data_IF_707051384286
#
_entry.id   IF_707051384286
#
_cell.length_a   1.000
_cell.length_b   1.000
_cell.length_c   1.000
_cell.angle_alpha   90.00
_cell.angle_beta   90.00
_cell.angle_gamma   90.00
#
_symmetry.space_group_name_H-M   'P 1'
#
loop_
_entity.id
_entity.type
_entity.pdbx_description
1 polymer ?
#
# COMPACT_ATOMS: atom_id res chain seq x y z
N UNK A 1 -22.96 39.69 0.66
CA UNK A 1 -23.32 38.89 -0.32
C UNK A 1 -21.90 38.36 -0.70
N UNK A 2 -21.89 36.94 -0.45
CA UNK A 2 -20.82 36.07 -0.69
C UNK A 2 -21.39 35.69 -2.37
N UNK A 3 -20.43 35.18 -3.16
CA UNK A 3 -20.58 33.84 -4.43
C UNK A 3 -20.92 32.93 -3.95
N UNK A 4 -21.80 31.99 -4.57
CA UNK A 4 -22.11 30.73 -4.36
C UNK A 4 -21.27 29.97 -5.46
N UNK A 5 -20.12 29.29 -5.58
CA UNK A 5 -19.66 29.05 -6.78
C UNK A 5 -19.76 27.85 -6.99
N UNK A 6 -19.77 26.44 -7.73
CA UNK A 6 -20.48 25.29 -8.23
C UNK A 6 -21.78 24.88 -8.28
N UNK A 7 -22.69 26.16 -8.06
CA UNK A 7 -23.95 25.86 -8.12
C UNK A 7 -24.94 25.14 -9.11
N UNK A 8 -25.73 23.95 -9.11
CA UNK A 8 -26.58 23.28 -10.41
C UNK A 8 -27.80 24.25 -10.53
N UNK A 9 -27.76 24.31 -11.84
CA UNK A 9 -28.92 25.41 -12.19
C UNK A 9 -29.56 24.43 -13.18
N UNK A 10 -30.72 23.85 -13.13
CA UNK A 10 -31.19 23.24 -13.75
C UNK A 10 -32.95 23.67 -14.44
N UNK A 11 -33.67 23.65 -15.45
CA UNK A 11 -34.71 23.98 -16.02
C UNK A 11 -35.35 22.63 -15.30
N UNK A 12 -36.65 22.95 -14.33
CA UNK A 12 -37.61 22.33 -14.39
C UNK A 12 -37.85 21.01 -15.09
N UNK A 13 -38.53 21.67 -16.09
CA UNK A 13 -39.13 20.93 -17.83
C UNK A 13 -38.16 20.04 -18.39
N UNK A 14 -37.42 20.35 -19.03
CA UNK A 14 -35.92 20.12 -20.22
C UNK A 14 -35.35 19.35 -19.32
N UNK A 15 -34.90 19.33 -18.10
CA UNK A 15 -33.73 19.03 -17.61
C UNK A 15 -32.34 19.38 -17.75
N UNK A 16 -32.28 20.84 -18.70
CA UNK A 16 -31.16 20.81 -19.24
C UNK A 16 -30.47 21.82 -18.08
N UNK A 17 -29.24 21.95 -17.59
CA UNK A 17 -28.29 22.94 -16.80
C UNK A 17 -27.48 23.82 -17.35
N UNK A 18 -26.92 23.90 -16.26
CA UNK A 18 -25.39 23.94 -16.42
C UNK A 18 -24.76 24.37 -14.78
N UNK A 19 -23.51 24.77 -14.75
CA UNK A 19 -23.04 24.95 -13.27
C UNK A 19 -23.02 26.47 -13.02
N UNK A 20 -22.71 26.59 -11.95
CA UNK A 20 -22.03 28.64 -11.99
C UNK A 20 -20.36 27.93 -11.76
N UNK A 21 -19.75 29.24 -12.47
CA UNK A 21 -17.87 29.28 -12.73
C UNK A 21 -17.64 29.27 -10.80
N UNK A 22 -16.36 29.56 -10.80
CA UNK A 22 -15.60 29.99 -9.07
C UNK A 22 -16.34 31.39 -8.47
N UNK A 23 -16.33 32.13 -9.60
CA UNK A 23 -17.71 33.67 -9.10
C UNK A 23 -18.68 33.74 -9.13
N UNK A 24 -19.43 32.21 -8.87
CA UNK A 24 -20.64 32.60 -9.47
C UNK A 24 -21.72 32.95 -10.45
N UNK A 25 -20.85 33.35 -11.41
CA UNK A 25 -21.04 33.14 -12.51
C UNK A 25 -22.01 32.14 -13.69
N UNK A 26 -22.99 32.47 -14.27
CA UNK A 26 -23.85 31.75 -15.11
C UNK A 26 -24.58 31.69 -16.09
N UNK A 27 -24.27 31.05 -17.30
CA UNK A 27 -25.15 31.12 -18.57
C UNK A 27 -25.80 30.19 -19.16
N UNK A 28 -26.91 29.65 -19.86
CA UNK A 28 -27.54 28.66 -20.27
C UNK A 28 -28.67 29.14 -21.20
N UNK A 29 -29.33 28.46 -21.72
CA UNK A 29 -30.44 28.14 -22.51
C UNK A 29 -31.60 27.85 -22.01
N UNK A 30 -32.69 28.54 -21.80
CA UNK A 30 -34.04 28.21 -21.21
C UNK A 30 -34.98 29.34 -22.11
N UNK A 31 -36.38 28.27 -22.31
CA UNK A 31 -37.47 29.14 -22.42
C UNK A 31 -37.96 30.18 -21.89
N UNK A 32 -38.90 31.20 -22.29
CA UNK A 32 -39.98 32.15 -21.34
C UNK A 32 -41.14 30.89 -20.62
N UNK A 33 -41.08 31.11 -19.60
CA UNK A 33 -42.02 30.85 -18.81
C UNK A 33 -41.64 29.44 -18.02
N UNK A 34 -40.36 28.81 -18.73
CA UNK A 34 -39.67 27.67 -17.92
C UNK A 34 -39.30 28.17 -16.32
N UNK A 35 -39.10 27.24 -15.31
CA UNK A 35 -39.05 27.18 -14.06
C UNK A 35 -37.73 26.39 -13.62
N UNK A 36 -36.82 27.54 -13.12
CA UNK A 36 -35.13 27.21 -13.30
C UNK A 36 -34.85 26.93 -11.53
N UNK A 37 -34.50 25.92 -11.33
CA UNK A 37 -33.99 25.15 -9.78
C UNK A 37 -32.70 25.55 -9.83
N UNK A 38 -32.08 26.25 -8.88
CA UNK A 38 -31.01 26.19 -8.29
C UNK A 38 -30.42 25.41 -7.02
N UNK A 39 -29.67 24.76 -7.22
CA UNK A 39 -29.21 23.79 -5.62
C UNK A 39 -28.17 24.06 -5.60
N UNK A 40 -27.18 24.22 -4.32
CA UNK A 40 -25.72 23.98 -3.87
C UNK A 40 -25.99 23.72 -2.78
N UNK A 41 -24.56 22.78 -2.30
CA UNK A 41 -24.74 21.84 -1.04
C UNK A 41 -24.75 23.04 0.27
N UNK A 42 -25.22 22.80 1.34
CA UNK A 42 -25.30 23.43 1.98
C UNK A 42 -26.34 25.09 2.06
N UNK A 43 -26.70 25.38 0.98
CA UNK A 43 -28.19 26.02 0.63
C UNK A 43 -29.53 25.13 0.93
N UNK A 44 -30.18 26.08 0.39
CA UNK A 44 -31.84 25.61 0.52
C UNK A 44 -32.24 25.79 -1.46
N UNK A 45 -32.58 24.68 -1.74
CA UNK A 45 -33.29 25.06 -3.10
C UNK A 45 -34.54 25.91 -3.15
N UNK A 46 -33.70 26.72 -3.89
CA UNK A 46 -34.56 27.69 -4.48
C UNK A 46 -35.01 27.94 -6.15
N UNK A 47 -36.15 28.24 -6.46
CA UNK A 47 -36.46 28.07 -7.90
C UNK A 47 -37.11 29.34 -8.28
N UNK A 48 -36.72 29.93 -9.64
CA UNK A 48 -36.83 31.08 -10.23
C UNK A 48 -37.38 30.71 -11.58
N UNK A 49 -39.04 31.23 -11.65
CA UNK A 49 -39.62 31.03 -13.31
C UNK A 49 -39.72 32.69 -13.82
N UNK A 50 -38.92 32.06 -15.36
CA UNK A 50 -38.79 33.02 -16.29
C UNK A 50 -39.74 33.94 -16.54
N UNK A 51 -40.18 35.03 -16.46
CA UNK A 51 -41.50 35.66 -17.14
C UNK A 51 -41.53 35.83 -18.34
N UNK A 52 -42.97 35.84 -18.89
CA UNK A 52 -43.32 35.59 -19.96
C UNK A 52 -43.48 36.71 -20.99
N UNK A 53 -43.47 38.02 -20.20
CA UNK A 53 -43.19 39.52 -20.45
C UNK A 53 -41.54 39.75 -21.14
N UNK A 54 -40.73 38.78 -21.48
CA UNK A 54 -39.71 39.00 -21.77
C UNK A 54 -39.64 39.44 -23.35
N UNK A 55 -38.86 40.50 -23.56
CA UNK A 55 -39.07 41.25 -25.26
C UNK A 55 -37.91 40.71 -26.07
N UNK A 56 -36.67 41.13 -24.96
CA UNK A 56 -35.70 40.74 -25.44
C UNK A 56 -35.09 39.27 -25.29
N UNK A 57 -34.30 38.35 -26.65
CA UNK A 57 -33.56 37.59 -25.66
C UNK A 57 -32.29 37.33 -25.24
N UNK A 58 -32.19 38.29 -24.12
CA UNK A 58 -30.84 38.01 -23.23
C UNK A 58 -31.91 38.41 -21.88
N UNK A 59 -31.57 37.74 -21.03
CA UNK A 59 -32.37 38.15 -19.49
C UNK A 59 -31.39 38.48 -18.30
N UNK A 60 -30.69 38.81 -17.48
CA UNK A 60 -29.97 39.06 -16.53
C UNK A 60 -30.31 38.71 -15.35
N UNK A 61 -30.08 38.41 -13.95
CA UNK A 61 -30.56 38.07 -13.13
C UNK A 61 -29.63 37.56 -12.04
N UNK A 62 -29.63 38.64 -10.88
CA UNK A 62 -28.88 38.08 -9.79
C UNK A 62 -30.20 37.20 -8.95
N UNK A 63 -29.62 35.61 -8.64
CA UNK A 63 -30.68 34.76 -8.06
C UNK A 63 -29.83 34.78 -6.50
N UNK A 64 -30.43 35.06 -4.91
CA UNK A 64 -30.14 34.77 -4.00
C UNK A 64 -30.41 33.34 -3.14
N UNK A 65 -29.52 32.68 -2.61
CA UNK A 65 -29.72 31.18 -1.89
C UNK A 65 -29.71 31.71 -0.94
N UNK A 66 -30.16 30.74 0.21
CA UNK A 66 -30.09 31.03 1.77
C UNK A 66 -29.59 29.70 2.15
N UNK A 67 -28.51 30.26 3.26
CA UNK A 67 -27.66 28.85 3.41
C UNK A 67 -28.52 27.89 4.37
N UNK A 68 -28.87 26.83 4.55
CA UNK A 68 -29.18 25.66 4.84
C UNK A 68 -28.49 24.46 5.20
N UNK A 69 -28.24 24.60 7.16
CA UNK A 69 -27.75 23.40 7.84
C UNK A 69 -28.31 21.99 7.16
N UNK A 70 -27.58 21.28 6.43
CA UNK A 70 -28.08 20.09 6.05
C UNK A 70 -27.30 19.17 6.38
N UNK A 71 -28.22 18.55 7.85
CA UNK A 71 -27.63 17.44 8.89
C UNK A 71 -27.31 16.88 7.77
N UNK A 72 -26.13 16.01 7.60
CA UNK A 72 -25.52 14.60 6.73
C UNK A 72 -25.55 13.96 7.67
N UNK A 73 -26.62 12.42 7.21
CA UNK A 73 -26.47 11.64 8.11
C UNK A 73 -24.95 10.50 8.17
N UNK A 74 -24.82 10.51 9.63
CA UNK A 74 -23.90 10.00 10.03
C UNK A 74 -23.66 8.53 8.64
N UNK A 75 -22.60 8.20 8.39
CA UNK A 75 -22.70 6.91 7.66
C UNK A 75 -21.39 6.33 8.12
N UNK A 76 -21.42 5.10 8.91
CA UNK A 76 -20.59 4.15 9.51
C UNK A 76 -20.41 3.33 8.62
N UNK A 77 -18.66 3.84 8.12
CA UNK A 77 -18.11 2.65 7.19
C UNK A 77 -16.97 1.67 8.37
N UNK A 78 -17.64 0.78 7.96
CA UNK A 78 -17.35 -0.72 8.27
C UNK A 78 -15.84 -0.82 7.35
N UNK A 79 -15.07 -1.60 8.22
CA UNK A 79 -13.45 -2.10 7.10
C UNK A 79 -14.21 -3.11 6.55
N UNK A 80 -15.12 -3.76 6.65
CA UNK A 80 -15.49 -4.60 6.12
C UNK A 80 -16.80 -4.50 5.07
N UNK A 81 -16.97 -4.37 3.58
CA UNK A 81 -18.42 -4.13 2.95
C UNK A 81 -19.42 -5.20 3.07
N UNK A 82 -19.24 -6.15 3.21
CA UNK A 82 -20.54 -7.39 3.29
C UNK A 82 -19.72 -8.28 4.45
N UNK A 83 -21.19 -9.01 4.64
CA UNK A 83 -20.89 -10.04 5.87
C UNK A 83 -19.62 -10.80 5.26
N UNK A 84 -19.62 -11.48 4.25
CA UNK A 84 -19.16 -12.51 3.20
C UNK A 84 -17.44 -12.55 3.86
N UNK A 85 -17.36 -10.84 3.27
CA UNK A 85 -15.79 -10.17 3.69
C UNK A 85 -15.28 -10.10 4.92
N UNK A 86 -16.53 -9.77 6.12
CA UNK A 86 -15.69 -10.29 7.40
C UNK A 86 -15.55 -11.72 7.36
N UNK A 87 -16.24 -12.83 7.58
CA UNK A 87 -16.36 -14.19 7.49
C UNK A 87 -14.80 -14.57 6.85
N UNK A 88 -14.84 -14.40 5.31
CA UNK A 88 -13.19 -14.44 5.14
C UNK A 88 -12.17 -13.96 5.86
N UNK A 89 -12.53 -12.73 6.07
CA UNK A 89 -11.27 -11.97 6.82
C UNK A 89 -11.10 -12.16 8.40
N UNK A 90 -11.74 -12.80 8.93
CA UNK A 90 -11.75 -13.61 10.12
C UNK A 90 -11.34 -14.79 10.41
N UNK A 91 -11.89 -16.05 9.66
CA UNK A 91 -10.75 -16.92 9.09
C UNK A 91 -9.30 -16.76 8.97
N UNK A 92 -9.14 -15.80 8.05
CA UNK A 92 -7.63 -15.95 7.34
C UNK A 92 -6.71 -14.63 8.16
N UNK A 93 -7.72 -14.31 9.00
CA UNK A 93 -6.53 -13.19 9.73
C UNK A 93 -5.85 -14.07 10.94
N UNK A 94 -4.19 -13.77 10.70
CA UNK A 94 -3.01 -14.44 10.85
C UNK A 94 -3.19 -14.04 12.06
N UNK A 95 -3.09 -14.56 13.18
CA UNK A 95 -3.16 -14.51 14.54
C UNK A 95 -2.02 -14.44 15.26
N UNK A 96 -1.08 -13.59 15.57
CA UNK A 96 0.35 -13.06 15.60
C UNK A 96 0.50 -14.34 16.83
N UNK A 97 2.03 -14.84 16.66
CA UNK A 97 2.50 -15.61 17.37
C UNK A 97 2.79 -14.91 19.05
N UNK A 98 2.30 -15.66 19.90
CA UNK A 98 2.81 -15.31 21.56
C UNK A 98 4.09 -15.30 21.40
N UNK A 99 4.39 -14.60 22.63
CA UNK A 99 5.99 -14.54 22.95
C UNK A 99 6.62 -15.37 22.83
N UNK A 100 5.62 -15.97 23.57
CA UNK A 100 6.86 -17.80 23.96
C UNK A 100 7.23 -18.42 22.49
N UNK A 101 5.95 -18.63 21.78
CA UNK A 101 6.48 -19.58 19.94
C UNK A 101 7.20 -18.34 19.39
N UNK A 102 7.67 -17.13 19.31
CA UNK A 102 8.38 -16.05 18.80
C UNK A 102 9.57 -16.92 19.01
N UNK A 103 9.78 -17.03 20.74
CA UNK A 103 11.11 -17.40 21.32
C UNK A 103 11.46 -18.67 20.13
N UNK A 104 10.41 -19.50 20.88
CA UNK A 104 10.96 -21.06 19.86
C UNK A 104 11.20 -20.95 18.69
N UNK A 105 10.39 -20.48 18.02
CA UNK A 105 10.63 -20.09 16.30
C UNK A 105 11.98 -19.36 16.16
N UNK A 106 12.79 -18.48 16.45
CA UNK A 106 13.84 -17.62 16.85
C UNK A 106 15.27 -18.89 17.33
N UNK A 107 14.86 -19.53 17.86
CA UNK A 107 15.63 -20.94 18.51
C UNK A 107 15.44 -21.91 17.81
N UNK A 108 14.38 -21.83 16.94
CA UNK A 108 14.88 -23.44 15.68
C UNK A 108 16.17 -23.64 15.75
N UNK A 109 16.27 -24.94 15.18
CA UNK A 109 18.13 -24.67 14.78
C UNK A 109 18.43 -24.82 13.08
N UNK A 110 17.03 -24.81 12.23
CA UNK A 110 17.61 -24.26 11.53
C UNK A 110 17.95 -22.25 10.95
N UNK A 111 17.03 -21.94 11.98
CA UNK A 111 17.30 -20.14 11.87
C UNK A 111 18.44 -20.10 12.70
N UNK A 112 19.30 -20.43 14.10
CA UNK A 112 20.35 -20.95 14.88
C UNK A 112 21.59 -21.36 13.53
N UNK A 113 21.29 -22.12 12.77
CA UNK A 113 22.58 -22.57 11.36
C UNK A 113 22.71 -21.55 10.76
N UNK A 114 21.31 -21.07 9.93
CA UNK A 114 21.71 -19.93 9.02
C UNK A 114 21.90 -18.52 9.46
N UNK A 115 21.81 -18.20 11.29
CA UNK A 115 22.67 -17.30 11.46
C UNK A 115 24.09 -17.36 11.74
N UNK A 116 24.05 -18.89 11.87
CA UNK A 116 25.89 -19.24 12.11
C UNK A 116 26.36 -18.66 10.76
N UNK A 117 25.69 -19.15 9.48
CA UNK A 117 26.29 -19.29 8.66
C UNK A 117 26.84 -17.24 7.85
N UNK A 118 26.22 -16.33 8.46
CA UNK A 118 26.15 -14.86 7.82
C UNK A 118 26.90 -14.10 9.47
N UNK A 119 26.93 -14.57 10.27
CA UNK A 119 27.46 -14.24 11.84
C UNK A 119 29.21 -14.69 11.88
N UNK A 120 29.96 -13.74 11.75
CA UNK A 120 31.34 -13.70 12.10
C UNK A 120 31.70 -14.09 13.59
N UNK A 121 32.98 -15.09 13.12
CA UNK A 121 33.19 -15.74 14.25
C UNK A 121 33.59 -14.30 15.66
N UNK A 122 33.07 -14.60 16.80
CA UNK A 122 34.32 -13.58 17.85
C UNK A 122 35.53 -14.23 17.89
N UNK A 123 36.35 -13.69 19.00
CA UNK A 123 37.73 -13.70 18.99
C UNK A 123 37.63 -15.42 20.20
N UNK A 124 36.55 -15.02 20.91
CA UNK A 124 36.30 -16.74 22.04
C UNK A 124 36.12 -18.12 20.78
N UNK A 125 35.53 -18.01 19.80
CA UNK A 125 35.13 -18.93 18.59
C UNK A 125 36.15 -18.75 17.58
N UNK A 126 37.12 -18.15 17.14
CA UNK A 126 38.21 -17.87 16.42
C UNK A 126 39.11 -18.76 17.77
N UNK A 127 39.20 -18.36 18.72
CA UNK A 127 40.28 -18.93 19.37
C UNK A 127 39.91 -20.87 19.64
N UNK A 128 38.70 -21.25 20.44
CA UNK A 128 38.20 -22.28 20.35
C UNK A 128 38.64 -22.98 18.82
N UNK A 129 38.33 -22.22 17.74
CA UNK A 129 38.12 -23.00 16.45
C UNK A 129 39.59 -23.53 16.12
N UNK A 130 40.70 -22.22 16.28
CA UNK A 130 42.11 -22.34 15.80
C UNK A 130 42.74 -23.89 17.28
N UNK A 131 42.60 -23.29 18.43
CA UNK A 131 42.66 -24.65 19.41
C UNK A 131 41.89 -26.24 18.74
N UNK A 132 40.55 -26.45 18.26
CA UNK A 132 40.18 -27.64 17.61
C UNK A 132 41.49 -28.23 16.47
N UNK A 133 41.50 -27.18 15.62
CA UNK A 133 42.47 -27.54 14.70
C UNK A 133 43.89 -28.15 15.25
N UNK A 134 44.45 -27.62 16.08
CA UNK A 134 45.57 -27.82 16.97
C UNK A 134 45.33 -29.55 17.39
N UNK A 135 44.13 -29.76 17.83
CA UNK A 135 44.18 -30.85 19.21
C UNK A 135 43.52 -31.91 17.86
N UNK A 136 42.90 -31.32 16.61
CA UNK A 136 42.66 -32.37 15.36
C UNK A 136 44.34 -32.85 14.48
N UNK A 137 45.02 -31.74 14.75
CA UNK A 137 46.66 -32.38 14.35
C UNK A 137 47.20 -32.91 15.09
N UNK A 138 47.07 -32.60 16.31
CA UNK A 138 47.85 -33.24 17.45
C UNK A 138 47.07 -35.07 17.65
N UNK A 139 45.98 -35.12 17.43
CA UNK A 139 45.45 -36.84 17.15
C UNK A 139 46.04 -37.40 16.23
N UNK A 140 46.71 -36.81 15.22
CA UNK A 140 47.76 -37.51 14.29
C UNK A 140 48.78 -37.39 14.21
N UNK A 141 49.36 -36.59 15.27
CA UNK A 141 50.75 -36.69 15.90
C UNK A 141 51.45 -37.72 16.38
N UNK A 142 52.05 -38.58 15.28
CA UNK A 142 52.85 -40.13 15.83
C UNK A 142 51.91 -41.18 14.62
N UNK A 143 51.01 -40.87 13.99
CA UNK A 143 50.63 -41.72 13.18
C UNK A 143 50.51 -40.79 11.77
N UNK A 144 50.80 -41.94 10.59
CA UNK A 144 50.00 -41.51 9.54
C UNK A 144 48.81 -40.90 9.40
N UNK A 145 49.10 -39.50 8.92
CA UNK A 145 47.99 -38.32 8.78
C UNK A 145 47.38 -39.28 7.67
N UNK A 146 45.88 -39.71 7.71
CA UNK A 146 45.31 -40.35 6.75
C UNK A 146 45.33 -39.27 5.52
N UNK A 147 45.65 -40.23 4.30
CA UNK A 147 45.86 -39.05 3.17
C UNK A 147 44.71 -39.75 2.43
N UNK A 148 43.97 -38.49 1.79
CA UNK A 148 42.85 -38.80 1.14
C UNK A 148 43.09 -38.93 -0.25
N UNK A 149 44.29 -39.50 -0.82
CA UNK A 149 44.46 -39.50 -2.20
C UNK A 149 43.76 -40.88 -2.73
N UNK A 150 42.58 -40.98 -2.07
CA UNK A 150 41.49 -42.38 -2.76
C UNK A 150 40.52 -41.47 -2.27
N UNK A 151 39.85 -40.61 -1.65
CA UNK A 151 38.92 -39.90 -1.71
C UNK A 151 38.12 -39.31 -2.96
N UNK A 152 36.99 -40.13 -3.61
CA UNK A 152 36.44 -39.99 -4.82
C UNK A 152 35.58 -38.52 -4.70
N UNK A 153 35.46 -37.65 -3.29
CA UNK A 153 34.56 -36.65 -3.52
C UNK A 153 35.93 -35.47 -3.37
N UNK A 154 36.86 -35.93 -2.97
CA UNK A 154 38.19 -34.77 -3.11
C UNK A 154 38.56 -34.46 -4.34
N UNK A 155 38.71 -35.68 -5.43
CA UNK A 155 38.97 -35.35 -6.64
C UNK A 155 38.05 -35.24 -7.37
N UNK A 156 36.50 -34.98 -7.41
CA UNK A 156 35.56 -34.24 -7.48
C UNK A 156 35.18 -32.88 -7.54
N UNK A 157 36.29 -32.56 -5.98
CA UNK A 157 36.38 -31.04 -6.28
C UNK A 157 37.60 -30.41 -6.61
N UNK A 158 38.69 -31.33 -6.92
CA UNK A 158 39.92 -31.11 -7.45
C UNK A 158 39.60 -30.85 -9.08
N UNK A 159 38.90 -31.63 -9.68
CA UNK A 159 38.00 -31.52 -10.67
C UNK A 159 37.69 -30.30 -11.52
N UNK A 160 37.04 -29.86 -10.16
CA UNK A 160 36.21 -28.74 -10.71
C UNK A 160 36.86 -27.36 -10.09
N UNK A 161 37.72 -28.01 -8.95
CA UNK A 161 38.92 -26.37 -8.82
C UNK A 161 39.66 -26.54 -10.10
N UNK A 162 40.36 -27.41 -10.24
CA UNK A 162 41.07 -27.26 -12.04
C UNK A 162 40.00 -26.58 -13.19
N UNK A 163 38.88 -26.93 -13.51
CA UNK A 163 38.43 -26.28 -14.12
C UNK A 163 37.90 -25.27 -13.74
N UNK A 164 37.80 -24.47 -12.61
CA UNK A 164 37.65 -23.60 -12.64
C UNK A 164 38.63 -22.45 -12.29
N UNK A 165 39.75 -22.98 -12.52
CA UNK A 165 41.32 -22.00 -13.07
C UNK A 165 41.95 -21.87 -11.81
N UNK A 166 41.65 -22.13 -10.48
CA UNK A 166 41.88 -22.12 -9.11
C UNK A 166 43.58 -21.84 -9.10
N UNK A 167 44.19 -23.11 -9.74
CA UNK A 167 45.73 -23.63 -10.15
C UNK A 167 46.42 -22.80 -11.13
N UNK A 168 45.82 -22.04 -11.95
CA UNK A 168 46.80 -21.14 -12.96
C UNK A 168 47.23 -19.92 -11.98
N UNK A 169 48.33 -20.47 -11.55
CA UNK A 169 49.60 -19.28 -11.14
C UNK A 169 49.59 -18.47 -11.90
N UNK A 170 49.28 -16.78 -11.66
CA UNK A 170 49.57 -15.81 -12.60
C UNK A 170 51.20 -15.43 -12.06
N UNK A 171 52.22 -15.55 -12.61
CA UNK A 171 53.86 -15.16 -12.89
C UNK A 171 53.67 -13.51 -13.43
#
# INVERSE_FOLDING_TARGET
MQPVPYCSITDKVTKRGTISDYFGYFSFVAKKSDTIIFSSVGYKKSSFTIPDTLTTNKYSLIHVMYQDTIMLETFVIYPWPSKEQFAKAFVETPIPNDDYKRAMNNLAREKLNERMEFTAMDGAMNFKWQQQQIQNKLYYAGQYAPNSLLNPFAWAQFIKAWKRGDFKSNK
#
